data_IF_762367798189
#
_entry.id   IF_762367798189
#
_cell.length_a   1.000
_cell.length_b   1.000
_cell.length_c   1.000
_cell.angle_alpha   90.00
_cell.angle_beta   90.00
_cell.angle_gamma   90.00
#
_symmetry.space_group_name_H-M   'P 1'
#
loop_
_entity.id
_entity.type
_entity.pdbx_description
1 polymer ?
#
# COMPACT_ATOMS: atom_id res chain seq x y z
N UNK A 1 3.03 18.20 10.82
CA UNK A 1 2.58 18.51 10.19
C UNK A 1 1.69 17.02 9.67
N UNK A 2 0.97 16.53 9.55
CA UNK A 2 0.76 14.72 8.80
C UNK A 2 0.85 15.26 7.62
N UNK A 3 1.55 14.37 7.15
CA UNK A 3 1.63 14.02 5.41
C UNK A 3 0.29 13.92 5.18
N UNK A 4 -0.51 14.31 3.62
CA UNK A 4 -1.81 13.91 3.24
C UNK A 4 -1.33 12.27 2.44
N UNK A 5 -1.93 11.32 2.06
CA UNK A 5 -2.10 10.11 1.77
C UNK A 5 -2.74 10.12 0.50
N UNK A 6 -2.06 10.50 -0.93
CA UNK A 6 -2.76 10.14 -2.16
C UNK A 6 -2.90 9.01 -3.02
N UNK A 7 -3.52 8.17 -2.98
CA UNK A 7 -3.87 7.29 -4.19
C UNK A 7 -3.98 7.39 -5.02
N UNK A 8 -3.39 7.03 -6.18
CA UNK A 8 -3.12 6.82 -7.99
C UNK A 8 -3.98 6.13 -7.95
N UNK A 9 -4.92 6.34 -9.48
CA UNK A 9 -5.66 5.36 -9.95
C UNK A 9 -5.61 3.77 -9.65
N UNK A 10 -4.60 3.72 -10.24
CA UNK A 10 -3.88 2.40 -10.47
C UNK A 10 -4.08 1.73 -9.16
N UNK A 11 -3.39 2.57 -7.86
CA UNK A 11 -3.76 1.78 -6.35
C UNK A 11 -5.02 1.18 -5.98
N UNK A 12 -5.76 2.45 -6.20
CA UNK A 12 -7.39 2.22 -6.17
C UNK A 12 -7.81 1.38 -6.66
N UNK A 13 -7.62 0.73 -7.78
CA UNK A 13 -7.70 -0.30 -8.37
C UNK A 13 -7.38 -1.73 -7.91
N UNK A 14 -6.25 -1.58 -7.72
CA UNK A 14 -5.16 -2.57 -6.90
C UNK A 14 -5.64 -3.02 -5.45
N UNK A 15 -6.25 -1.84 -4.66
CA UNK A 15 -6.94 -2.57 -3.46
C UNK A 15 -8.14 -2.54 -3.70
N UNK A 16 -9.02 -2.80 -4.12
CA UNK A 16 -10.05 -2.76 -4.52
C UNK A 16 -10.28 -4.06 -4.87
N UNK A 17 -9.47 -4.48 -6.16
CA UNK A 17 -9.27 -6.30 -6.61
C UNK A 17 -8.92 -7.09 -5.32
N UNK A 18 -8.08 -6.56 -5.25
CA UNK A 18 -7.36 -7.35 -3.61
C UNK A 18 -8.46 -7.77 -2.59
N UNK A 19 -9.21 -6.83 -2.13
CA UNK A 19 -10.30 -6.54 -1.33
C UNK A 19 -11.34 -7.38 -1.57
N UNK A 20 -12.16 -7.83 -2.82
CA UNK A 20 -12.75 -8.18 -3.30
C UNK A 20 -12.66 -9.91 -3.61
N UNK A 21 -11.67 -10.09 -3.67
CA UNK A 21 -10.84 -11.31 -3.90
C UNK A 21 -11.00 -12.27 -2.45
N UNK A 22 -10.55 -11.61 -1.63
CA UNK A 22 -10.85 -11.98 -0.24
C UNK A 22 -12.03 -12.33 0.27
N UNK A 23 -13.06 -11.05 0.01
CA UNK A 23 -14.15 -11.29 0.56
C UNK A 23 -15.00 -12.11 0.02
N UNK A 24 -14.45 -12.81 -1.18
CA UNK A 24 -15.32 -13.78 -2.18
C UNK A 24 -15.03 -14.87 -1.62
N UNK A 25 -13.75 -15.11 -0.80
CA UNK A 25 -12.83 -16.27 -0.27
C UNK A 25 -13.89 -16.43 0.64
N UNK A 26 -13.68 -15.50 1.71
CA UNK A 26 -14.37 -15.42 3.06
C UNK A 26 -15.21 -14.49 3.67
N UNK A 27 -16.23 -14.49 4.22
CA UNK A 27 -16.94 -12.85 4.87
C UNK A 27 -16.11 -12.40 5.64
N UNK A 28 -15.33 -11.10 5.46
CA UNK A 28 -14.91 -10.25 6.56
C UNK A 28 -13.30 -10.31 6.54
N UNK A 29 -12.69 -10.98 5.46
CA UNK A 29 -11.34 -11.50 4.92
C UNK A 29 -10.88 -10.32 4.44
N UNK A 30 -11.81 -9.46 3.67
CA UNK A 30 -11.60 -8.09 2.72
C UNK A 30 -11.07 -7.12 3.80
N UNK A 31 -12.38 -7.18 4.91
CA UNK A 31 -12.27 -6.18 5.86
C UNK A 31 -10.74 -5.88 6.81
N UNK A 32 -10.47 -7.56 7.16
CA UNK A 32 -9.14 -7.91 7.91
C UNK A 32 -8.01 -7.01 6.68
N UNK A 33 -7.64 -7.30 5.66
CA UNK A 33 -6.60 -7.38 4.69
C UNK A 33 -6.76 -5.45 4.96
N UNK A 34 -8.01 -4.69 4.74
CA UNK A 34 -8.10 -3.29 4.37
C UNK A 34 -7.70 -2.98 5.71
N UNK A 35 -7.84 -3.58 6.80
CA UNK A 35 -7.50 -2.71 8.25
C UNK A 35 -6.28 -3.06 8.64
N UNK A 36 -5.65 -4.06 7.71
CA UNK A 36 -3.83 -3.71 7.88
C UNK A 36 -3.17 -3.15 6.95
N UNK A 37 -3.70 -3.06 5.96
CA UNK A 37 -3.50 -1.97 4.88
C UNK A 37 -3.29 -0.61 5.30
N UNK A 38 -4.75 -0.04 6.25
CA UNK A 38 -4.81 1.30 6.41
C UNK A 38 -3.73 1.80 7.48
N UNK A 39 -3.36 0.59 8.51
CA UNK A 39 -2.18 0.53 9.61
C UNK A 39 -0.80 0.83 8.93
N UNK A 40 -0.71 0.62 7.53
CA UNK A 40 0.65 0.83 7.04
C UNK A 40 0.44 1.98 6.45
N UNK A 41 -0.50 2.56 5.88
CA UNK A 41 -1.05 3.99 5.51
C UNK A 41 -0.24 4.86 6.44
N UNK A 42 -1.31 4.61 7.79
CA UNK A 42 -1.13 5.24 8.85
C UNK A 42 0.54 5.48 9.26
N UNK A 43 1.22 4.27 8.78
CA UNK A 43 2.63 4.25 9.58
C UNK A 43 3.56 4.93 8.75
N UNK A 44 3.57 4.75 7.17
CA UNK A 44 3.79 5.19 6.13
C UNK A 44 3.96 7.30 6.06
N UNK A 45 2.35 7.38 6.35
CA UNK A 45 2.37 8.97 6.90
C UNK A 45 3.37 9.51 7.80
N UNK A 46 2.90 8.64 9.38
CA UNK A 46 3.75 9.34 9.97
C UNK A 46 5.08 9.54 9.82
N UNK A 47 6.09 8.23 8.89
CA UNK A 47 7.48 7.99 8.65
C UNK A 47 7.42 7.66 7.69
N UNK A 48 7.86 8.30 6.47
CA UNK A 48 7.40 8.00 4.84
C UNK A 48 9.38 7.14 4.93
N UNK A 49 10.08 7.75 5.60
CA UNK A 49 11.62 7.55 5.50
C UNK A 49 11.87 5.74 6.00
N UNK A 50 11.02 5.22 6.99
CA UNK A 50 10.89 4.23 7.35
C UNK A 50 11.10 3.08 6.38
N UNK A 51 10.52 3.06 5.42
CA UNK A 51 10.23 1.63 4.50
C UNK A 51 11.75 2.26 3.42
N UNK A 52 12.42 1.12 2.48
CA UNK A 52 13.50 1.24 1.87
C UNK A 52 13.12 1.93 0.44
N UNK A 53 13.99 2.57 -0.08
CA UNK A 53 13.63 2.91 -1.46
C UNK A 53 14.12 1.45 -2.24
N UNK A 54 13.52 0.93 -3.82
CA UNK A 54 13.93 -0.09 -4.03
C UNK A 54 14.12 0.67 -5.42
N UNK A 55 13.75 1.44 -6.33
CA UNK A 55 14.41 2.24 -7.17
C UNK A 55 13.73 3.36 -7.29
N UNK A 56 14.82 4.23 -7.63
CA UNK A 56 14.98 5.98 -7.76
C UNK A 56 14.30 6.59 -6.39
N UNK A 57 13.41 6.83 -6.42
CA UNK A 57 12.50 7.39 -4.77
C UNK A 57 11.55 6.82 -4.72
N UNK A 58 11.11 5.31 -5.13
CA UNK A 58 9.84 4.68 -4.76
C UNK A 58 10.50 3.76 -3.80
N UNK A 59 9.66 3.60 -2.59
CA UNK A 59 9.87 2.93 -1.31
C UNK A 59 8.61 1.91 -1.32
N UNK A 60 8.71 1.03 -0.98
CA UNK A 60 8.17 -0.22 -0.57
C UNK A 60 7.76 -0.59 0.99
N UNK A 61 6.85 -0.34 1.49
CA UNK A 61 5.99 -1.01 2.75
C UNK A 61 5.55 -2.53 2.37
N UNK A 62 5.56 -3.34 3.45
CA UNK A 62 5.01 -4.41 3.86
C UNK A 62 3.84 -4.19 4.50
N UNK A 63 2.38 -5.04 4.08
CA UNK A 63 1.04 -5.41 4.51
C UNK A 63 1.31 -6.29 5.57
N UNK A 64 1.27 -6.48 6.89
CA UNK A 64 1.22 -7.69 7.49
C UNK A 64 0.31 -8.47 7.70
N UNK A 65 0.53 -10.01 7.63
CA UNK A 65 -0.45 -10.80 7.61
C UNK A 65 -0.74 -11.20 6.16
N UNK A 66 -0.25 -10.42 5.16
CA UNK A 66 -0.98 -10.61 3.88
C UNK A 66 0.11 -10.31 2.75
N UNK A 67 0.21 -11.20 1.42
CA UNK A 67 1.49 -10.85 0.93
C UNK A 67 1.26 -10.00 -0.42
N UNK A 68 1.38 -8.63 0.41
CA UNK A 68 0.93 -7.72 -0.16
C UNK A 68 1.88 -6.33 0.10
N UNK A 69 2.45 -5.73 -0.95
CA UNK A 69 3.39 -4.67 -0.92
C UNK A 69 3.01 -3.16 -1.13
N UNK A 70 2.96 -2.36 -0.67
CA UNK A 70 2.76 -0.74 -1.27
C UNK A 70 4.03 -0.32 -1.61
N UNK A 71 3.87 0.26 -2.78
CA UNK A 71 4.80 0.83 -3.65
C UNK A 71 4.15 2.66 -3.58
N UNK A 72 5.14 3.50 -3.13
CA UNK A 72 4.56 4.52 -2.68
C UNK A 72 5.93 5.85 -3.14
N UNK A 73 6.01 7.25 -3.10
CA UNK A 73 6.84 8.30 -3.11
C UNK A 73 6.52 9.17 -1.88
N UNK A 74 7.56 9.64 -1.39
CA UNK A 74 7.42 10.79 -0.22
C UNK A 74 7.64 12.13 -0.79
N UNK A 75 6.52 12.86 -1.00
CA UNK A 75 6.57 14.47 -1.69
C UNK A 75 6.78 15.38 -0.04
N UNK A 76 6.96 16.88 -0.17
CA UNK A 76 7.05 17.34 1.09
C UNK A 76 5.79 17.26 1.39
N UNK A 77 4.73 17.31 1.05
CA UNK A 77 3.68 17.55 2.10
C UNK A 77 2.41 16.41 2.04
N UNK A 78 2.57 15.35 0.97
CA UNK A 78 1.96 14.12 0.89
C UNK A 78 3.04 12.86 0.55
N UNK A 79 2.25 11.43 0.86
CA UNK A 79 2.92 10.62 0.45
C UNK A 79 1.99 10.27 -1.12
N UNK A 80 2.82 9.85 -1.83
CA UNK A 80 1.62 9.13 -3.25
C UNK A 80 1.74 7.68 -3.45
N UNK A 81 0.83 7.11 -2.84
CA UNK A 81 0.82 5.32 -3.20
C UNK A 81 0.50 5.00 -4.96
N UNK A 82 1.10 4.44 -5.06
CA UNK A 82 1.85 3.85 -6.85
C UNK A 82 0.81 2.71 -6.99
N UNK A 83 1.06 1.79 -6.21
CA UNK A 83 0.64 0.36 -6.79
C UNK A 83 0.31 0.12 -5.12
N UNK A 84 -0.44 -1.13 -5.14
CA UNK A 84 -0.61 -2.67 -4.40
C UNK A 84 0.09 -3.83 -4.37
N UNK A 85 1.05 -4.24 -4.94
CA UNK A 85 0.98 -5.65 -5.60
C UNK A 85 1.13 -6.82 -4.53
N UNK A 86 0.85 -8.13 -5.50
CA UNK A 86 1.57 -8.96 -4.77
C UNK A 86 2.92 -9.26 -4.22
N UNK A 87 3.62 -9.71 -3.23
CA UNK A 87 5.08 -9.89 -3.24
C UNK A 87 5.72 -10.76 -3.77
N UNK A 88 5.14 -11.45 -4.62
CA UNK A 88 5.31 -12.69 -5.65
C UNK A 88 5.70 -11.66 -7.21
N UNK A 89 5.05 -10.57 -7.18
CA UNK A 89 5.39 -9.55 -8.57
C UNK A 89 6.46 -9.06 -8.11
N UNK A 90 7.27 -8.48 -9.56
CA UNK A 90 8.29 -8.11 -9.87
C UNK A 90 7.46 -6.78 -10.62
N UNK A 91 7.35 -5.34 -9.99
CA UNK A 91 6.94 -4.39 -10.50
C UNK A 91 8.06 -3.24 -11.36
N UNK A 92 7.18 -3.37 -12.69
CA UNK A 92 7.90 -2.60 -13.52
C UNK A 92 7.63 -1.42 -13.33
N UNK A 93 8.56 -0.23 -12.81
CA UNK A 93 8.45 0.84 -12.26
C UNK A 93 9.01 2.05 -13.38
#
# INVERSE_FOLDING_TARGET
MPRSIILRVRAEHDIRGIFEWYESQQSGLGDKFFSQLRAVLEAVRAGPESAPVIYKNVRRAVVPKFPYLVFYVSESARVVVLAVLHSSRNPTI
#
